data_IF_657114834099
#
_entry.id   IF_657114834099
#
_cell.length_a   1.000
_cell.length_b   1.000
_cell.length_c   1.000
_cell.angle_alpha   90.00
_cell.angle_beta   90.00
_cell.angle_gamma   90.00
#
_symmetry.space_group_name_H-M   'P 1'
#
loop_
_entity.id
_entity.type
_entity.pdbx_description
1 polymer ?
#
# COMPACT_ATOMS: atom_id res chain seq x y z
N UNK A 1 -35.08 29.84 -43.26
CA UNK A 1 -34.48 28.98 -43.93
C UNK A 1 -33.15 29.12 -43.91
N UNK A 2 -32.15 28.54 -43.02
CA UNK A 2 -31.53 27.56 -42.29
C UNK A 2 -31.43 27.72 -41.23
N UNK A 3 -31.71 26.69 -39.80
CA UNK A 3 -31.34 26.84 -38.80
C UNK A 3 -30.32 25.56 -38.85
N UNK A 4 -28.87 25.56 -38.50
CA UNK A 4 -28.29 24.48 -37.68
C UNK A 4 -27.32 24.94 -37.10
N UNK A 5 -26.84 25.47 -35.71
CA UNK A 5 -27.05 24.23 -34.27
C UNK A 5 -26.21 23.15 -34.53
N UNK A 6 -24.78 23.82 -33.86
CA UNK A 6 -24.33 22.45 -33.23
C UNK A 6 -23.31 22.76 -32.48
N UNK A 7 -23.71 23.80 -31.26
CA UNK A 7 -22.74 23.49 -30.08
C UNK A 7 -22.41 22.28 -29.68
N UNK A 8 -21.34 21.50 -29.72
CA UNK A 8 -21.40 20.54 -29.30
C UNK A 8 -20.48 21.37 -27.82
N UNK A 9 -21.15 21.50 -26.70
CA UNK A 9 -20.39 21.79 -25.26
C UNK A 9 -19.35 20.15 -25.28
N UNK A 10 -18.44 20.41 -24.53
CA UNK A 10 -17.56 19.57 -24.03
C UNK A 10 -17.84 19.04 -22.55
N UNK A 11 -18.96 18.54 -22.26
CA UNK A 11 -19.83 18.05 -21.25
C UNK A 11 -19.09 16.84 -20.82
N UNK A 12 -17.94 16.75 -19.80
CA UNK A 12 -17.47 15.84 -19.03
C UNK A 12 -15.78 15.85 -18.78
N UNK A 13 -15.00 17.43 -18.11
CA UNK A 13 -14.30 17.48 -17.75
C UNK A 13 -14.15 16.85 -16.46
N UNK A 14 -14.25 15.88 -15.92
CA UNK A 14 -14.06 15.01 -14.71
C UNK A 14 -12.77 15.50 -14.18
N UNK A 15 -12.92 16.37 -13.54
CA UNK A 15 -11.95 17.19 -12.48
C UNK A 15 -11.97 16.35 -11.33
N UNK A 16 -11.03 15.69 -10.65
CA UNK A 16 -10.56 15.36 -9.59
C UNK A 16 -10.40 15.78 -8.37
N UNK A 17 -10.79 16.85 -8.26
CA UNK A 17 -10.93 18.06 -7.33
C UNK A 17 -11.51 18.65 -6.41
N UNK A 18 -13.12 17.98 -6.26
CA UNK A 18 -14.12 18.33 -5.45
C UNK A 18 -14.23 16.71 -4.83
N UNK A 19 -13.41 16.53 -4.03
CA UNK A 19 -13.99 15.59 -3.02
C UNK A 19 -13.62 16.23 -1.75
N UNK A 20 -13.77 17.19 -1.53
CA UNK A 20 -12.73 17.48 0.21
C UNK A 20 -13.65 18.94 0.87
N UNK A 21 -14.98 18.50 0.60
CA UNK A 21 -15.91 20.39 0.71
C UNK A 21 -17.32 19.72 0.89
N UNK A 22 -18.06 19.06 1.58
CA UNK A 22 -18.78 19.39 2.68
C UNK A 22 -18.62 18.25 3.73
N UNK A 23 -18.54 18.77 5.28
CA UNK A 23 -18.92 17.80 6.46
C UNK A 23 -18.82 18.94 7.38
N UNK A 24 -19.41 19.76 7.71
CA UNK A 24 -19.26 20.86 9.33
C UNK A 24 -20.29 21.07 9.41
N UNK A 25 -20.95 20.90 10.38
CA UNK A 25 -22.01 21.56 11.14
C UNK A 25 -22.77 20.05 12.24
N UNK A 26 -22.90 20.14 13.42
CA UNK A 26 -23.38 19.57 14.47
C UNK A 26 -23.39 19.19 15.39
N UNK A 27 -23.16 20.47 16.12
CA UNK A 27 -22.66 19.97 17.83
C UNK A 27 -24.19 19.79 18.66
N UNK A 28 -24.68 19.10 19.03
CA UNK A 28 -25.59 19.04 20.58
C UNK A 28 -25.94 17.51 20.87
N UNK A 29 -25.29 17.43 21.94
CA UNK A 29 -25.50 15.89 23.01
C UNK A 29 -26.30 15.12 22.75
N UNK A 30 -26.65 14.10 23.08
CA UNK A 30 -28.19 13.18 24.09
C UNK A 30 -26.87 11.72 24.81
N UNK A 31 -26.34 12.16 25.96
CA UNK A 31 -26.30 11.24 27.44
C UNK A 31 -26.20 9.69 27.09
N UNK A 32 -25.00 9.26 27.82
CA UNK A 32 -25.02 7.87 28.16
C UNK A 32 -24.74 6.39 27.48
N UNK A 33 -24.04 5.49 28.22
CA UNK A 33 -23.34 5.47 29.39
C UNK A 33 -21.76 4.99 29.40
N UNK A 34 -21.25 5.31 30.07
CA UNK A 34 -19.94 4.65 30.42
C UNK A 34 -20.50 3.38 30.42
N UNK A 35 -19.83 2.53 29.56
CA UNK A 35 -19.42 1.18 29.91
C UNK A 35 -18.33 0.71 30.83
N UNK A 36 -18.15 0.71 31.89
CA UNK A 36 -17.18 -0.01 32.47
C UNK A 36 -16.91 -1.23 31.71
N UNK A 37 -15.88 -1.52 30.40
CA UNK A 37 -15.04 -2.15 30.01
C UNK A 37 -13.98 -2.35 31.12
N UNK A 38 -14.21 -3.60 31.77
CA UNK A 38 -12.78 -4.27 32.85
C UNK A 38 -11.60 -4.13 31.89
N UNK A 39 -10.67 -3.96 32.49
CA UNK A 39 -8.88 -4.76 32.38
C UNK A 39 -8.92 -4.60 31.14
N UNK A 40 -7.90 -3.82 30.02
CA UNK A 40 -7.04 -3.86 29.79
C UNK A 40 -5.72 -3.85 30.13
N UNK A 41 -5.20 -3.52 31.16
CA UNK A 41 -3.91 -3.46 31.39
C UNK A 41 -3.35 -4.87 30.86
N UNK A 42 -2.57 -4.45 29.90
CA UNK A 42 -1.87 -5.28 29.54
C UNK A 42 -2.09 -5.22 27.53
N UNK A 43 -1.65 -4.06 27.56
CA UNK A 43 -1.28 -3.94 25.86
C UNK A 43 -0.04 -2.63 25.19
N UNK A 44 0.87 -3.09 26.12
CA UNK A 44 2.31 -2.22 25.52
C UNK A 44 3.16 -3.07 25.37
N UNK A 45 3.10 -4.37 25.29
CA UNK A 45 4.19 -5.78 25.21
C UNK A 45 4.24 -6.59 24.07
N UNK A 46 3.31 -6.26 23.42
CA UNK A 46 3.38 -7.28 22.04
C UNK A 46 3.75 -6.71 20.55
N UNK A 47 4.21 -5.48 21.09
CA UNK A 47 4.43 -4.72 19.69
C UNK A 47 6.23 -5.20 19.36
N UNK A 48 6.68 -5.29 21.00
CA UNK A 48 8.07 -5.21 20.75
C UNK A 48 8.69 -6.53 20.50
N UNK A 49 9.21 -6.42 19.04
CA UNK A 49 9.78 -7.35 18.39
C UNK A 49 10.89 -7.97 18.30
N UNK A 50 11.43 -7.52 20.05
CA UNK A 50 12.82 -7.45 20.22
C UNK A 50 13.55 -6.55 19.85
N UNK A 51 15.10 -7.06 20.19
CA UNK A 51 16.41 -5.93 19.27
C UNK A 51 16.92 -6.42 17.76
N UNK A 52 17.04 -5.45 17.25
CA UNK A 52 17.62 -5.37 15.89
C UNK A 52 18.66 -6.62 15.65
N UNK A 53 18.14 -7.84 14.61
CA UNK A 53 19.58 -8.89 14.42
C UNK A 53 21.28 -7.94 13.54
N UNK A 54 21.91 -8.54 13.98
CA UNK A 54 23.53 -7.43 13.69
C UNK A 54 23.51 -7.53 12.07
N UNK A 55 22.97 -8.64 11.72
CA UNK A 55 22.81 -8.46 10.36
C UNK A 55 22.30 -7.60 9.26
N UNK A 56 21.38 -7.29 10.21
CA UNK A 56 20.16 -6.18 9.46
C UNK A 56 20.69 -4.87 9.31
N UNK A 57 20.45 -3.70 9.02
CA UNK A 57 20.58 -2.21 8.62
C UNK A 57 19.34 -1.84 9.41
N UNK A 58 19.90 -0.58 10.26
CA UNK A 58 18.54 0.04 10.97
C UNK A 58 17.59 0.25 10.19
N UNK A 59 17.13 1.06 8.87
CA UNK A 59 16.03 1.17 8.59
C UNK A 59 14.99 0.06 7.90
N UNK A 60 16.25 -1.53 7.57
CA UNK A 60 15.57 -2.18 7.41
C UNK A 60 14.65 -3.31 8.20
N UNK A 61 15.23 -2.90 9.28
CA UNK A 61 14.74 -3.66 10.51
C UNK A 61 13.26 -2.34 11.63
N UNK A 62 13.54 -1.32 10.88
CA UNK A 62 12.00 -0.41 11.02
C UNK A 62 11.11 -0.19 10.24
N UNK A 63 11.38 -0.88 8.89
CA UNK A 63 10.40 -1.40 7.90
C UNK A 63 9.70 -2.29 8.07
N UNK A 64 10.30 -3.44 8.93
CA UNK A 64 9.73 -4.90 9.85
C UNK A 64 9.19 -4.78 10.65
N UNK A 65 9.43 -3.39 12.16
CA UNK A 65 8.91 -2.80 13.05
C UNK A 65 7.19 -2.63 12.54
N UNK A 66 7.40 -1.22 11.03
CA UNK A 66 6.32 -0.75 10.96
C UNK A 66 5.00 -1.91 10.03
N UNK A 67 5.94 -3.07 9.57
CA UNK A 67 4.98 -4.19 8.86
C UNK A 67 4.57 -5.23 9.90
N UNK A 68 5.04 -5.31 10.75
CA UNK A 68 4.69 -5.90 11.69
C UNK A 68 3.56 -5.46 12.64
N UNK A 69 3.87 -4.16 12.97
CA UNK A 69 2.59 -3.52 13.89
C UNK A 69 1.35 -3.52 13.10
N UNK A 70 1.18 -3.41 11.47
CA UNK A 70 0.34 -3.13 10.60
C UNK A 70 -0.33 -4.67 10.87
N UNK A 71 0.38 -5.59 10.77
CA UNK A 71 -0.28 -6.87 10.89
C UNK A 71 -1.13 -6.87 12.47
N UNK A 72 -0.26 -6.63 13.19
CA UNK A 72 -0.86 -7.19 14.68
C UNK A 72 -2.31 -6.40 14.78
N UNK A 73 -2.37 -5.26 14.26
CA UNK A 73 -3.16 -3.94 13.88
C UNK A 73 -4.58 -4.34 13.35
N UNK A 74 -4.19 -5.47 12.04
CA UNK A 74 -5.72 -6.55 11.44
C UNK A 74 -5.20 -8.04 11.86
N UNK A 75 -4.79 -8.41 12.57
CA UNK A 75 -4.89 -9.56 12.69
C UNK A 75 -4.43 -10.35 13.73
N UNK A 76 -3.74 -9.23 14.83
CA UNK A 76 -3.43 -9.35 16.13
C UNK A 76 -3.78 -10.50 16.71
N UNK A 77 -5.22 -10.28 16.74
CA UNK A 77 -6.13 -11.13 17.82
C UNK A 77 -6.25 -12.44 17.44
N UNK A 78 -6.37 -12.53 16.07
CA UNK A 78 -7.00 -14.18 15.55
C UNK A 78 -5.00 -14.74 15.69
N UNK A 79 -4.08 -14.19 15.61
CA UNK A 79 -2.86 -14.92 15.42
C UNK A 79 -2.68 -15.18 17.49
N UNK A 80 -1.97 -16.73 17.31
CA UNK A 80 -1.23 -17.45 18.51
C UNK A 80 0.11 -16.22 18.77
N UNK A 81 0.71 -16.86 19.77
CA UNK A 81 2.07 -15.95 20.59
C UNK A 81 2.71 -16.66 19.48
N UNK A 82 2.89 -17.80 19.28
CA UNK A 82 3.83 -18.46 17.91
C UNK A 82 3.77 -17.74 17.03
N UNK A 83 2.33 -17.90 16.12
CA UNK A 83 2.40 -17.48 15.03
C UNK A 83 2.98 -15.87 15.19
N UNK A 84 2.84 -15.10 16.01
CA UNK A 84 3.05 -13.69 16.27
C UNK A 84 4.98 -13.62 16.16
N UNK A 85 5.34 -14.44 16.51
CA UNK A 85 7.17 -14.44 16.74
C UNK A 85 7.75 -15.28 15.23
N UNK A 86 6.47 -16.07 14.62
CA UNK A 86 7.11 -16.33 13.23
C UNK A 86 6.88 -15.44 12.01
N UNK A 87 5.72 -14.55 12.21
CA UNK A 87 5.73 -13.55 11.38
C UNK A 87 6.62 -12.68 11.77
N UNK A 88 7.30 -12.34 12.59
CA UNK A 88 8.73 -11.66 12.80
C UNK A 88 9.67 -11.95 11.72
N UNK A 89 9.94 -13.31 11.69
CA UNK A 89 10.92 -14.14 10.88
C UNK A 89 10.54 -14.11 9.78
N UNK A 90 9.59 -14.45 9.47
CA UNK A 90 9.21 -14.42 7.49
C UNK A 90 8.96 -12.58 6.94
N UNK A 91 8.63 -11.46 8.11
CA UNK A 91 8.95 -10.48 7.36
C UNK A 91 10.64 -10.01 7.31
N UNK A 92 11.59 -10.71 8.79
CA UNK A 92 12.66 -10.16 8.30
C UNK A 92 13.70 -10.93 7.47
N UNK A 93 13.10 -12.04 6.83
CA UNK A 93 13.89 -12.36 6.11
C UNK A 93 13.21 -12.39 4.53
N UNK A 94 12.00 -11.54 4.24
CA UNK A 94 11.68 -11.01 3.08
C UNK A 94 12.30 -9.87 3.05
N UNK A 95 12.51 -8.59 4.10
CA UNK A 95 13.32 -7.76 4.31
C UNK A 95 14.47 -8.11 3.84
N UNK A 96 15.21 -8.83 4.19
CA UNK A 96 16.86 -8.87 3.60
C UNK A 96 16.51 -9.56 2.05
N UNK A 97 15.53 -10.71 1.84
CA UNK A 97 15.64 -11.04 -0.08
C UNK A 97 15.55 -9.26 -0.80
N UNK A 98 14.46 -8.76 -0.29
CA UNK A 98 14.09 -7.47 -0.76
C UNK A 98 15.31 -6.38 -0.74
N UNK A 99 16.47 -6.64 0.00
CA UNK A 99 17.64 -5.49 0.30
C UNK A 99 18.60 -5.91 -1.15
N UNK A 100 18.19 -7.04 -1.63
CA UNK A 100 19.61 -7.66 -2.75
C UNK A 100 18.72 -6.98 -3.83
N UNK A 101 17.19 -6.83 -3.68
CA UNK A 101 16.27 -6.59 -5.23
C UNK A 101 16.57 -5.22 -5.55
N UNK A 102 16.57 -4.36 -4.45
CA UNK A 102 16.67 -2.87 -4.14
C UNK A 102 17.68 -2.24 -4.90
N UNK A 103 19.14 -3.06 -4.61
CA UNK A 103 20.27 -2.99 -4.80
C UNK A 103 20.67 -2.56 -6.62
N UNK A 104 19.71 -3.23 -7.09
CA UNK A 104 19.67 -2.92 -9.20
C UNK A 104 19.13 -1.60 -9.40
N UNK A 105 19.45 -1.19 -10.11
CA UNK A 105 19.46 0.61 -10.43
C UNK A 105 18.74 0.13 -11.67
N UNK A 106 16.82 0.72 -11.20
CA UNK A 106 16.32 0.43 -12.51
C UNK A 106 16.19 2.26 -12.87
N UNK A 107 16.16 2.27 -14.07
CA UNK A 107 15.67 3.54 -15.04
C UNK A 107 14.74 3.86 -15.45
N UNK A 108 13.89 4.69 -15.10
CA UNK A 108 12.32 5.09 -15.91
C UNK A 108 12.71 4.59 -17.34
N UNK A 109 12.14 4.17 -17.74
CA UNK A 109 12.08 3.94 -19.11
C UNK A 109 12.51 2.36 -19.36
N UNK A 110 13.38 1.28 -18.05
CA UNK A 110 13.60 -0.38 -18.28
C UNK A 110 12.11 -0.90 -18.23
N UNK A 111 12.13 -1.84 -19.56
CA UNK A 111 11.11 -2.52 -20.22
C UNK A 111 10.55 -3.44 -18.98
N UNK A 112 9.17 -3.58 -18.66
CA UNK A 112 8.71 -4.53 -17.54
C UNK A 112 9.05 -6.39 -17.88
N UNK A 113 9.39 -6.95 -17.68
CA UNK A 113 9.16 -8.28 -17.98
C UNK A 113 7.78 -8.52 -18.88
N UNK A 114 6.68 -7.95 -17.95
CA UNK A 114 5.26 -8.70 -18.83
C UNK A 114 4.88 -7.47 -19.79
N UNK A 115 5.59 -6.90 -20.19
CA UNK A 115 5.18 -5.77 -21.35
C UNK A 115 4.75 -6.61 -22.82
N UNK A 116 3.11 -5.93 -22.81
CA UNK A 116 2.64 -6.88 -24.04
C UNK A 116 3.41 -6.03 -25.11
N UNK A 117 3.68 -7.21 -25.85
CA UNK A 117 4.15 -6.74 -27.32
C UNK A 117 3.02 -7.19 -28.42
N UNK A 118 2.16 -6.20 -28.77
CA UNK A 118 1.39 -6.15 -30.23
C UNK A 118 1.80 -6.56 -31.28
N UNK A 119 1.57 -7.23 -31.64
CA UNK A 119 2.18 -7.60 -33.34
C UNK A 119 1.07 -6.86 -34.29
N UNK A 120 1.60 -5.86 -35.30
CA UNK A 120 0.61 -5.58 -35.98
C UNK A 120 1.41 -6.69 -37.50
N UNK A 121 0.09 -7.12 -38.10
CA UNK A 121 0.03 -8.12 -39.08
C UNK A 121 0.42 -8.01 -40.64
N UNK A 122 -0.07 -6.43 -40.67
CA UNK A 122 0.51 -5.62 -41.93
C UNK A 122 1.86 -4.66 -41.84
N UNK A 123 3.07 -4.79 -40.65
CA UNK A 123 4.58 -4.73 -40.78
C UNK A 123 5.13 -5.86 -41.36
N UNK A 124 5.64 -5.55 -42.52
CA UNK A 124 6.81 -6.52 -43.39
C UNK A 124 7.35 -6.95 -42.00
N UNK A 125 8.00 -7.89 -41.19
CA UNK A 125 9.45 -8.36 -40.59
C UNK A 125 10.32 -7.67 -40.90
N UNK A 126 11.18 -6.49 -40.34
CA UNK A 126 12.03 -6.11 -40.71
C UNK A 126 13.34 -6.80 -39.88
N UNK A 127 13.37 -7.73 -40.04
CA UNK A 127 14.09 -8.61 -39.43
C UNK A 127 15.16 -9.43 -40.31
N UNK A 128 16.25 -9.31 -41.02
CA UNK A 128 17.49 -9.25 -41.31
C UNK A 128 18.62 -7.99 -41.23
N UNK A 129 19.61 -8.29 -40.70
CA UNK A 129 20.53 -7.53 -40.20
C UNK A 129 21.49 -8.24 -39.03
N UNK A 130 22.23 -9.43 -39.54
CA UNK A 130 23.45 -9.79 -39.08
C UNK A 130 24.10 -10.33 -37.75
#
# INVERSE_FOLDING_TARGET
MHIRDEERRNDGAVTRRRFAGSLVAGLAGTLCPIADGQTAKDGEAEANIGLKPDDMSVADWDEVRARYSNVLRVYGQRLSLEEKRKTVEILATNQHMLASIRSFVVQNGDVSACTLRVYDANQPSADKQV
#
